data_IF_258587226029
#
_entry.id   IF_258587226029
#
_cell.length_a   1.000
_cell.length_b   1.000
_cell.length_c   1.000
_cell.angle_alpha   90.00
_cell.angle_beta   90.00
_cell.angle_gamma   90.00
#
_symmetry.space_group_name_H-M   'P 1'
#
loop_
_entity.id
_entity.type
_entity.pdbx_description
1 polymer ?
#
# COMPACT_ATOMS: atom_id res chain seq x y z
N UNK A 1 8.62 8.64 -34.02
CA UNK A 1 9.44 9.04 -32.23
C UNK A 1 10.68 8.25 -32.06
N UNK A 2 11.25 8.48 -31.41
CA UNK A 2 12.42 7.65 -30.92
C UNK A 2 12.14 7.10 -29.18
N UNK A 3 12.81 6.18 -28.93
CA UNK A 3 12.36 5.20 -27.80
C UNK A 3 12.38 6.15 -26.80
N UNK A 4 13.45 7.03 -26.05
CA UNK A 4 13.23 7.70 -25.30
C UNK A 4 11.86 8.97 -25.34
N UNK A 5 11.87 9.24 -26.18
CA UNK A 5 10.30 10.09 -26.31
C UNK A 5 9.21 9.49 -26.19
N UNK A 6 9.23 7.91 -26.92
CA UNK A 6 7.88 7.28 -27.03
C UNK A 6 7.43 6.94 -25.57
N UNK A 7 8.69 6.36 -24.61
CA UNK A 7 8.55 5.65 -22.79
C UNK A 7 7.45 6.98 -22.61
N UNK A 8 8.52 8.77 -22.71
CA UNK A 8 7.89 9.75 -22.14
C UNK A 8 6.77 9.75 -22.74
N UNK A 9 5.85 9.81 -23.73
CA UNK A 9 4.99 9.67 -24.21
C UNK A 9 3.56 8.77 -23.24
N UNK A 10 4.52 7.63 -23.23
CA UNK A 10 3.95 6.50 -22.61
C UNK A 10 3.14 6.87 -20.97
N UNK A 11 3.80 7.25 -20.60
CA UNK A 11 3.53 7.63 -19.13
C UNK A 11 2.53 8.62 -19.29
N UNK A 12 2.77 10.02 -20.18
CA UNK A 12 1.79 11.12 -20.29
C UNK A 12 -0.13 10.38 -20.68
N UNK A 13 0.36 9.43 -21.89
CA UNK A 13 -0.84 8.97 -22.32
C UNK A 13 -1.78 8.04 -21.22
N UNK A 14 -1.02 7.65 -20.02
CA UNK A 14 -1.39 6.63 -19.23
C UNK A 14 -2.56 7.58 -17.83
N UNK A 15 -1.98 8.86 -18.28
CA UNK A 15 -3.12 9.85 -17.39
C UNK A 15 -4.15 9.98 -18.01
N UNK A 16 -4.77 10.41 -16.58
CA UNK A 16 -6.44 10.97 -17.03
C UNK A 16 -6.46 11.77 -17.99
N UNK A 17 -7.62 12.78 -18.71
CA UNK A 17 -7.13 13.91 -19.16
C UNK A 17 -7.35 15.05 -18.24
N UNK A 18 -6.19 15.68 -17.48
CA UNK A 18 -6.64 16.58 -17.05
C UNK A 18 -6.15 16.83 -15.99
N UNK A 19 -5.35 15.07 -15.56
CA UNK A 19 -4.38 15.03 -14.67
C UNK A 19 -3.02 16.19 -14.21
N UNK A 20 -2.93 16.48 -13.22
CA UNK A 20 -2.09 17.27 -12.88
C UNK A 20 -0.85 16.59 -12.32
N UNK A 21 0.41 17.26 -13.28
CA UNK A 21 2.03 16.53 -12.73
C UNK A 21 2.05 16.49 -11.20
N UNK A 22 1.86 17.04 -10.32
CA UNK A 22 1.36 16.43 -9.05
C UNK A 22 0.57 15.87 -8.71
N UNK A 23 -0.15 15.26 -9.27
CA UNK A 23 -1.32 13.88 -9.03
C UNK A 23 -0.23 12.97 -9.24
N UNK A 24 0.46 13.02 -10.15
CA UNK A 24 1.17 11.48 -10.76
C UNK A 24 2.52 11.50 -9.81
N UNK A 25 2.86 12.93 -9.30
CA UNK A 25 3.98 12.64 -8.54
C UNK A 25 3.35 12.13 -7.03
N UNK A 26 2.54 12.58 -6.60
CA UNK A 26 2.23 12.00 -5.67
C UNK A 26 1.58 10.62 -5.51
N UNK A 27 0.89 9.83 -6.64
CA UNK A 27 0.42 8.80 -6.99
C UNK A 27 1.76 7.92 -6.85
N UNK A 28 2.66 8.17 -7.32
CA UNK A 28 3.87 7.51 -7.31
C UNK A 28 4.62 7.39 -5.78
N UNK A 29 4.63 8.79 -5.52
CA UNK A 29 5.03 8.24 -3.42
C UNK A 29 4.43 7.12 -3.03
N UNK A 30 2.98 7.70 -3.17
CA UNK A 30 1.95 6.25 -2.28
C UNK A 30 2.25 5.19 -2.80
N UNK A 31 2.32 4.93 -4.21
CA UNK A 31 2.60 3.55 -4.32
C UNK A 31 3.95 3.10 -3.63
N UNK A 32 5.34 3.83 -3.80
CA UNK A 32 6.32 3.44 -3.49
C UNK A 32 6.75 3.09 -1.57
N UNK A 33 5.46 4.04 -1.46
CA UNK A 33 5.01 3.88 0.30
C UNK A 33 4.47 2.89 0.31
N UNK A 34 3.71 2.62 -0.45
CA UNK A 34 3.28 1.35 -0.37
C UNK A 34 4.02 -0.15 -0.02
N UNK A 35 4.63 0.25 -1.18
CA UNK A 35 5.81 -0.92 -1.25
C UNK A 35 6.35 -0.81 0.01
N UNK A 36 6.73 0.05 0.68
CA UNK A 36 7.38 -0.53 1.98
C UNK A 36 6.80 -0.92 2.97
N UNK A 37 5.28 -0.54 3.11
CA UNK A 37 4.58 -0.75 4.15
C UNK A 37 4.89 -2.42 3.95
N UNK A 38 4.16 -2.82 2.31
CA UNK A 38 3.53 -4.20 2.32
C UNK A 38 5.18 -5.24 2.39
N UNK A 39 6.41 -4.69 2.80
CA UNK A 39 7.51 -5.34 3.20
C UNK A 39 7.71 -5.20 4.48
N UNK A 40 7.30 -4.80 5.20
CA UNK A 40 7.39 -4.66 7.00
C UNK A 40 8.16 -3.62 7.18
N UNK A 41 8.01 -2.46 6.50
CA UNK A 41 9.00 -1.22 6.60
C UNK A 41 8.20 -0.23 7.07
N UNK A 42 8.46 0.50 8.07
CA UNK A 42 7.52 2.10 8.50
C UNK A 42 8.34 2.94 7.31
N UNK A 43 7.01 3.89 6.72
CA UNK A 43 7.39 4.97 6.02
C UNK A 43 7.18 6.18 7.36
N UNK A 44 8.40 6.85 6.97
CA UNK A 44 8.44 8.00 7.78
C UNK A 44 9.19 9.05 7.15
N UNK A 45 9.07 10.58 7.35
CA UNK A 45 9.69 11.92 6.40
C UNK A 45 9.37 12.99 7.58
N UNK A 46 9.89 14.13 7.36
CA UNK A 46 9.55 15.09 8.44
C UNK A 46 9.72 16.20 7.18
N UNK A 47 9.57 17.33 7.27
CA UNK A 47 9.92 18.40 6.88
C UNK A 47 10.37 19.28 7.65
N UNK A 48 11.05 20.66 6.77
CA UNK A 48 11.82 21.34 7.80
C UNK A 48 11.01 21.81 8.49
N UNK A 49 11.52 22.33 9.52
CA UNK A 49 10.72 23.24 10.70
C UNK A 49 9.27 22.44 11.47
N UNK A 50 8.91 21.22 10.87
CA UNK A 50 8.08 20.39 11.22
C UNK A 50 8.56 19.14 12.24
N UNK A 51 7.08 18.70 12.51
CA UNK A 51 6.90 16.90 13.26
C UNK A 51 7.09 15.99 12.40
N UNK A 52 7.75 15.27 12.35
CA UNK A 52 7.49 13.54 12.20
C UNK A 52 6.33 13.31 11.37
N UNK A 53 6.59 12.91 10.38
CA UNK A 53 5.02 12.37 9.80
C UNK A 53 5.32 11.06 9.30
N UNK A 54 4.31 9.97 8.80
CA UNK A 54 4.65 8.83 8.46
C UNK A 54 3.54 7.61 8.61
N UNK A 55 3.81 6.51 8.51
CA UNK A 55 2.93 5.58 8.41
C UNK A 55 3.36 4.06 9.19
N UNK A 56 3.44 3.54 10.32
CA UNK A 56 4.57 2.68 10.47
C UNK A 56 3.64 1.44 9.93
N UNK A 57 4.46 0.10 9.93
CA UNK A 57 4.26 -1.00 9.86
C UNK A 57 2.82 -1.60 11.14
N UNK A 58 3.22 -0.83 11.94
CA UNK A 58 2.31 -1.58 13.05
C UNK A 58 0.80 -0.78 12.71
N UNK A 59 0.68 0.33 12.69
CA UNK A 59 -0.54 1.33 12.15
C UNK A 59 -1.02 0.59 11.05
N UNK A 60 -0.19 0.12 9.65
CA UNK A 60 -0.74 -0.66 8.63
C UNK A 60 -1.23 -2.18 9.14
N UNK A 61 -0.60 -2.73 9.69
CA UNK A 61 -1.18 -3.90 10.41
C UNK A 61 -2.63 -3.82 11.18
N UNK A 62 -2.98 -2.78 11.91
CA UNK A 62 -3.99 -2.29 12.62
C UNK A 62 -4.87 -2.32 11.53
N UNK A 63 -4.67 -1.31 10.17
CA UNK A 63 -5.50 -1.16 9.10
C UNK A 63 -6.04 -2.52 8.75
N UNK A 64 -5.19 -3.39 8.01
CA UNK A 64 -5.50 -4.48 7.50
C UNK A 64 -6.43 -5.42 8.15
N UNK A 65 -6.03 -5.52 9.98
CA UNK A 65 -7.37 -6.38 10.80
C UNK A 65 -8.30 -5.65 10.84
N UNK A 66 -8.47 -4.37 10.45
CA UNK A 66 -9.83 -3.61 10.45
C UNK A 66 -10.73 -4.08 9.24
N UNK A 67 -9.95 -4.39 8.13
CA UNK A 67 -10.28 -4.49 7.08
C UNK A 67 -10.78 -6.24 7.16
N UNK A 68 -9.96 -6.86 7.61
CA UNK A 68 -10.10 -8.08 7.63
C UNK A 68 -11.40 -8.50 8.69
N UNK A 69 -11.68 -7.98 9.03
CA UNK A 69 -12.93 -7.91 10.27
C UNK A 69 -13.88 -7.80 9.95
N UNK A 70 -13.82 -6.63 9.02
CA UNK A 70 -15.05 -6.30 8.27
C UNK A 70 -15.34 -7.58 6.99
N UNK A 71 -14.62 -8.38 6.04
CA UNK A 71 -14.60 -9.41 5.34
C UNK A 71 -15.20 -10.71 6.06
N UNK A 72 -14.15 -10.73 7.04
CA UNK A 72 -14.85 -11.81 7.77
C UNK A 72 -16.53 -12.16 8.38
N UNK A 73 -16.69 -11.33 8.03
CA UNK A 73 -18.66 -11.33 8.15
C UNK A 73 -19.29 -11.31 7.20
N UNK A 74 -18.37 -11.48 5.83
CA UNK A 74 -19.18 -10.97 4.88
C UNK A 74 -19.45 -12.70 4.47
N UNK A 75 -20.49 -13.20 3.31
CA UNK A 75 -21.06 -13.88 2.92
C UNK A 75 -20.01 -14.87 2.17
N UNK A 76 -19.90 -16.17 2.45
CA UNK A 76 -19.01 -17.05 1.50
C UNK A 76 -17.07 -17.20 1.92
N UNK A 77 -17.22 -16.56 3.27
CA UNK A 77 -15.59 -16.78 3.77
C UNK A 77 -15.95 -17.82 4.72
N UNK A 78 -15.30 -19.09 4.72
CA UNK A 78 -15.34 -19.83 5.50
C UNK A 78 -15.32 -20.06 6.83
N UNK A 79 -15.95 -19.97 8.03
CA UNK A 79 -15.92 -19.95 9.54
C UNK A 79 -14.48 -20.39 10.14
N UNK A 80 -13.87 -21.09 9.77
CA UNK A 80 -12.78 -21.25 10.23
C UNK A 80 -11.32 -20.74 9.21
N UNK A 81 -11.31 -19.57 8.27
CA UNK A 81 -10.63 -19.14 7.78
C UNK A 81 -9.30 -18.82 8.66
N UNK A 82 -9.58 -18.26 9.78
CA UNK A 82 -8.66 -17.25 10.82
C UNK A 82 -7.59 -18.54 11.49
N UNK A 83 -8.58 -19.59 12.15
CA UNK A 83 -8.02 -21.12 12.63
C UNK A 83 -6.65 -21.31 11.61
N UNK A 84 -7.79 -21.16 10.55
CA UNK A 84 -6.80 -22.36 9.77
C UNK A 84 -5.24 -21.31 9.14
N UNK A 85 -5.46 -20.23 9.36
CA UNK A 85 -4.46 -19.44 9.06
C UNK A 85 -3.40 -19.35 10.48
N UNK A 86 -3.55 -19.24 11.44
CA UNK A 86 -3.24 -19.32 12.47
C UNK A 86 -2.55 -20.68 12.70
N UNK A 87 -2.57 -21.73 12.34
CA UNK A 87 -2.47 -23.11 12.89
C UNK A 87 -1.69 -23.19 11.37
N UNK A 88 -1.35 -23.28 10.43
CA UNK A 88 -0.68 -23.08 9.12
C UNK A 88 0.90 -22.34 9.78
N UNK A 89 0.66 -20.87 9.82
CA UNK A 89 1.50 -20.17 10.55
C UNK A 89 2.17 -20.76 11.41
N UNK A 90 1.68 -21.19 12.81
CA UNK A 90 2.39 -22.30 13.67
C UNK A 90 2.78 -23.45 13.58
N UNK A 91 2.20 -23.79 12.09
CA UNK A 91 2.98 -24.99 11.84
C UNK A 91 4.11 -24.93 10.74
N UNK A 92 4.33 -23.42 10.66
CA UNK A 92 5.26 -22.86 9.44
C UNK A 92 5.09 -23.43 7.90
N UNK A 93 3.96 -23.67 7.64
CA UNK A 93 2.95 -24.15 6.56
C UNK A 93 2.97 -23.11 5.69
N UNK A 94 3.72 -22.07 5.07
CA UNK A 94 3.83 -20.77 3.93
C UNK A 94 2.81 -21.09 3.20
N UNK A 95 2.46 -22.09 2.58
CA UNK A 95 1.41 -23.09 1.27
C UNK A 95 0.46 -22.22 1.87
N UNK A 96 -0.19 -23.04 2.87
CA UNK A 96 -1.51 -23.07 3.55
C UNK A 96 -1.78 -22.03 4.07
N UNK A 97 -1.24 -21.23 4.69
CA UNK A 97 -0.91 -19.83 5.54
C UNK A 97 -1.46 -18.72 4.41
N UNK A 98 -0.65 -18.80 3.36
CA UNK A 98 -1.11 -18.34 2.02
C UNK A 98 -2.37 -17.99 1.65
N UNK A 99 -2.87 -19.27 1.50
CA UNK A 99 -4.07 -19.92 1.10
C UNK A 99 -5.21 -19.43 2.00
N UNK A 100 -5.12 -19.49 3.08
CA UNK A 100 -5.89 -19.49 4.28
C UNK A 100 -6.01 -17.70 4.31
N UNK A 101 -5.01 -17.05 4.50
CA UNK A 101 -4.80 -15.57 4.30
C UNK A 101 -5.41 -14.67 2.62
N UNK A 102 -5.07 -15.62 2.00
CA UNK A 102 -5.58 -15.15 0.50
C UNK A 102 -7.51 -15.37 0.49
N UNK A 103 -8.05 -15.74 1.32
CA UNK A 103 -9.56 -16.44 1.24
C UNK A 103 -10.07 -15.51 2.51
N UNK A 104 -9.16 -15.07 3.21
CA UNK A 104 -9.55 -14.23 4.50
C UNK A 104 -10.12 -12.38 4.26
N UNK A 105 -8.76 -12.57 2.87
CA UNK A 105 -8.97 -11.10 2.39
C UNK A 105 -10.15 -11.21 1.21
N UNK A 106 -10.52 -12.31 0.99
CA UNK A 106 -12.07 -12.21 0.10
C UNK A 106 -11.70 -11.37 -1.29
N UNK A 107 -10.98 -11.23 -1.86
CA UNK A 107 -10.95 -10.29 -3.23
C UNK A 107 -10.01 -11.17 -4.17
N UNK A 108 -10.46 -10.66 -5.74
CA UNK A 108 -9.88 -11.43 -6.63
C UNK A 108 -8.33 -10.93 -7.03
N UNK A 109 -8.21 -9.81 -6.22
CA UNK A 109 -6.69 -9.65 -6.32
C UNK A 109 -6.22 -9.55 -4.35
N UNK A 110 -6.03 -10.43 -3.81
CA UNK A 110 -5.44 -10.45 -2.23
C UNK A 110 -4.73 -9.44 -2.55
N UNK A 111 -2.96 -9.16 -3.17
CA UNK A 111 -2.44 -8.61 -3.13
C UNK A 111 -2.80 -7.16 -3.21
N UNK A 112 -3.42 -6.80 -4.28
CA UNK A 112 -4.15 -5.31 -4.44
C UNK A 112 -4.97 -5.08 -3.67
N UNK A 113 -5.77 -6.02 -3.15
CA UNK A 113 -6.34 -5.83 -1.89
C UNK A 113 -5.69 -5.03 -0.84
N UNK A 114 -4.57 -5.38 -0.35
CA UNK A 114 -3.54 -4.93 0.62
C UNK A 114 -2.64 -3.64 0.37
N UNK A 115 -2.72 -3.36 -0.83
CA UNK A 115 -1.87 -2.35 -1.55
C UNK A 115 -2.77 -1.55 -1.39
N UNK A 116 -3.79 -1.44 -1.89
CA UNK A 116 -5.08 -0.03 -1.90
C UNK A 116 -5.21 0.17 0.27
N UNK A 117 -5.25 -0.95 1.34
CA UNK A 117 -5.38 -0.41 2.36
C UNK A 117 -4.26 0.59 2.81
N UNK A 118 -2.88 0.50 2.07
CA UNK A 118 -1.53 1.12 2.47
C UNK A 118 -2.19 2.57 1.82
N UNK A 119 -2.47 2.62 0.48
CA UNK A 119 -2.83 4.01 -0.04
C UNK A 119 -3.69 4.61 0.81
N UNK A 120 -4.50 3.90 1.57
CA UNK A 120 -5.83 4.91 1.98
C UNK A 120 -5.23 5.38 3.05
N UNK A 121 -3.93 4.88 3.67
CA UNK A 121 -3.39 5.30 5.34
C UNK A 121 -2.67 6.94 4.61
N UNK A 122 -1.67 6.33 3.39
CA UNK A 122 -0.56 6.67 2.96
C UNK A 122 -1.48 8.42 1.50
N UNK A 123 -2.48 8.62 1.11
CA UNK A 123 -2.77 9.42 0.46
C UNK A 123 -3.39 11.17 1.74
N UNK A 124 -3.16 10.84 2.79
CA UNK A 124 -3.26 12.18 3.58
C UNK A 124 -1.92 12.66 3.43
N UNK A 125 -0.68 11.77 3.20
CA UNK A 125 0.24 12.21 3.26
C UNK A 125 1.30 12.83 2.40
N UNK A 126 0.82 12.55 1.56
CA UNK A 126 1.56 12.33 -0.12
C UNK A 126 2.42 13.77 -0.26
N UNK A 127 1.40 14.79 -0.23
CA UNK A 127 1.53 16.45 -0.36
C UNK A 127 3.02 16.58 0.61
N UNK A 128 2.67 16.25 1.20
CA UNK A 128 3.81 16.77 2.84
C UNK A 128 4.94 15.42 2.41
N UNK A 129 5.06 14.10 2.07
CA UNK A 129 5.91 13.22 1.71
C UNK A 129 6.88 13.95 0.51
N UNK A 130 6.06 14.23 -0.31
CA UNK A 130 6.72 15.05 -1.52
C UNK A 130 7.58 15.94 -1.63
N UNK A 131 7.39 17.05 -0.46
CA UNK A 131 7.97 17.94 0.24
C UNK A 131 9.22 17.80 0.98
N UNK A 132 9.21 16.79 1.81
CA UNK A 132 10.48 16.55 2.47
C UNK A 132 11.27 15.40 1.46
N UNK A 133 10.63 15.02 0.43
CA UNK A 133 12.12 14.12 -0.17
C UNK A 133 12.77 15.53 -1.35
N UNK A 134 11.68 16.29 -1.41
CA UNK A 134 12.23 17.54 -2.22
C UNK A 134 13.31 18.55 -1.32
N UNK A 135 13.07 18.65 0.27
CA UNK A 135 14.15 19.00 0.71
C UNK A 135 15.08 18.30 1.09
N UNK A 136 14.75 17.46 1.53
CA UNK A 136 16.46 16.20 1.63
C UNK A 136 16.83 16.31 0.23
N UNK A 137 16.88 16.10 -1.07
CA UNK A 137 17.31 16.42 -2.34
C UNK A 137 18.43 17.51 -2.06
N UNK A 138 17.54 18.53 -1.50
CA UNK A 138 18.59 19.85 -1.51
C UNK A 138 20.03 19.90 -0.58
N UNK A 139 20.04 18.97 0.45
CA UNK A 139 20.86 18.37 1.00
C UNK A 139 21.92 17.95 0.35
#
# INVERSE_FOLDING_TARGET
MNAALQHAQFEYDNRFPGEHPDDVAERIWIDNAADDLLEGRDVKFQRRLRNQQGVTFEQFAVAVDEFLMGQLGASGISPSVLGRLVLAAKRKDSSEASCAADEAIASTDPDEALREVARTLLRPLAKDGLVAQAEDAEL
#
